data_IF_859794547124
#
_entry.id   IF_859794547124
#
_cell.length_a   1.000
_cell.length_b   1.000
_cell.length_c   1.000
_cell.angle_alpha   90.00
_cell.angle_beta   90.00
_cell.angle_gamma   90.00
#
_symmetry.space_group_name_H-M   'P 1'
#
loop_
_entity.id
_entity.type
_entity.pdbx_description
1 polymer ?
#
# COMPACT_ATOMS: atom_id res chain seq x y z
N UNK A 1 -3.04 2.76 -21.23
CA UNK A 1 -3.31 3.70 -20.03
C UNK A 1 -1.77 4.72 -20.04
N UNK A 2 -0.61 4.07 -19.69
CA UNK A 2 0.23 4.93 -19.58
C UNK A 2 0.79 5.44 -21.18
N UNK A 3 0.82 4.76 -22.05
CA UNK A 3 0.51 5.03 -23.83
C UNK A 3 -0.31 5.70 -24.07
N UNK A 4 -1.70 5.68 -23.36
CA UNK A 4 -2.31 6.53 -24.45
C UNK A 4 -2.53 7.89 -23.44
N UNK A 5 -2.02 8.40 -22.42
CA UNK A 5 -1.78 9.48 -22.08
C UNK A 5 -0.72 10.53 -22.89
N UNK A 6 0.43 9.57 -22.45
CA UNK A 6 1.25 9.94 -23.62
C UNK A 6 0.98 10.64 -25.18
N UNK A 7 0.53 9.75 -25.92
CA UNK A 7 -0.09 10.57 -27.25
C UNK A 7 -0.89 11.30 -27.11
N UNK A 8 -1.83 11.61 -25.91
CA UNK A 8 -2.70 13.11 -26.05
C UNK A 8 -1.71 14.52 -25.73
N UNK A 9 -0.84 14.26 -24.95
CA UNK A 9 0.79 15.58 -24.51
C UNK A 9 1.00 15.76 -25.81
N UNK A 10 1.61 14.36 -26.41
CA UNK A 10 2.48 14.44 -27.42
C UNK A 10 2.59 13.78 -29.05
N UNK A 11 1.85 14.69 -29.60
CA UNK A 11 1.57 14.76 -31.23
C UNK A 11 3.08 14.01 -31.48
N UNK A 12 3.20 13.33 -32.82
CA UNK A 12 3.75 12.66 -33.59
C UNK A 12 4.78 14.60 -34.01
N UNK A 13 4.11 15.20 -34.41
CA UNK A 13 5.28 16.20 -35.09
C UNK A 13 6.13 16.84 -34.95
N UNK A 14 7.74 16.43 -34.79
CA UNK A 14 9.09 16.39 -34.11
C UNK A 14 10.11 17.81 -34.85
N UNK A 15 8.97 18.72 -35.05
CA UNK A 15 10.06 19.76 -36.12
C UNK A 15 10.45 20.92 -34.83
N UNK A 16 9.46 20.79 -33.96
CA UNK A 16 10.18 22.23 -33.03
C UNK A 16 9.95 21.56 -31.85
N UNK A 17 10.82 21.93 -30.79
CA UNK A 17 11.07 21.57 -29.52
C UNK A 17 9.80 22.74 -28.91
N UNK A 18 8.45 22.31 -28.83
CA UNK A 18 7.56 23.04 -28.14
C UNK A 18 8.38 23.89 -26.56
N UNK A 19 8.69 24.81 -26.19
CA UNK A 19 8.46 25.19 -24.76
C UNK A 19 7.64 24.69 -23.79
N UNK A 20 6.16 23.92 -24.10
CA UNK A 20 5.53 24.13 -23.34
C UNK A 20 4.82 22.65 -23.51
N UNK A 21 6.31 21.59 -23.78
CA UNK A 21 5.86 20.21 -23.75
C UNK A 21 5.23 19.73 -22.55
N UNK A 22 4.49 19.00 -22.19
CA UNK A 22 3.88 18.75 -21.43
C UNK A 22 2.45 19.23 -20.59
N UNK A 23 2.76 20.43 -21.30
CA UNK A 23 1.08 21.45 -20.63
C UNK A 23 0.24 21.67 -21.56
N UNK A 24 0.06 21.10 -23.18
CA UNK A 24 -0.98 21.17 -23.86
C UNK A 24 -0.91 20.02 -23.85
N UNK A 25 -2.59 19.86 -23.76
CA UNK A 25 -3.81 18.92 -24.20
C UNK A 25 -4.51 19.27 -25.06
N UNK A 26 -4.14 18.37 -26.09
CA UNK A 26 -5.33 18.61 -27.67
C UNK A 26 -5.14 20.27 -28.17
N UNK A 27 -3.81 20.91 -28.31
CA UNK A 27 -3.72 22.49 -28.42
C UNK A 27 -3.64 23.76 -27.55
N UNK A 28 -4.92 23.13 -26.07
CA UNK A 28 -4.86 23.80 -24.90
C UNK A 28 -3.75 23.85 -24.29
N UNK A 29 -3.73 24.95 -23.59
CA UNK A 29 -2.59 25.13 -22.51
C UNK A 29 -3.35 24.88 -21.04
N UNK A 30 -2.67 24.04 -20.52
CA UNK A 30 -3.36 23.93 -19.14
C UNK A 30 -1.85 24.36 -17.91
N UNK A 31 -2.30 24.68 -17.02
CA UNK A 31 -1.82 25.85 -15.83
C UNK A 31 -1.39 24.39 -15.09
N UNK A 32 -0.43 24.91 -14.86
CA UNK A 32 0.65 24.35 -13.58
C UNK A 32 0.05 23.22 -12.20
N UNK A 33 -1.00 23.85 -11.79
CA UNK A 33 -2.04 23.74 -10.62
C UNK A 33 -2.91 22.53 -11.35
N UNK A 34 -3.25 22.65 -12.31
CA UNK A 34 -4.26 21.85 -12.97
C UNK A 34 -3.73 20.31 -13.29
N UNK A 35 -2.52 20.62 -13.82
CA UNK A 35 -1.46 19.31 -14.26
C UNK A 35 -1.26 18.86 -12.81
N UNK A 36 -0.92 19.19 -11.52
CA UNK A 36 -0.92 18.66 -10.43
C UNK A 36 -1.72 17.89 -10.01
N UNK A 37 -3.11 18.21 -9.94
CA UNK A 37 -4.09 17.66 -9.87
C UNK A 37 -4.33 16.95 -10.47
N UNK A 38 -4.72 16.64 -11.67
CA UNK A 38 -4.45 15.75 -12.88
C UNK A 38 -3.72 14.29 -12.31
N UNK A 39 -2.20 14.45 -12.00
CA UNK A 39 -1.33 13.91 -11.91
C UNK A 39 -1.43 13.13 -11.04
N UNK A 40 -2.21 14.13 -9.76
CA UNK A 40 -2.20 13.16 -8.52
C UNK A 40 -3.30 11.83 -8.21
N UNK A 41 -4.28 12.41 -9.23
CA UNK A 41 -5.08 11.22 -9.48
C UNK A 41 -4.57 9.69 -10.13
N UNK A 42 -3.71 9.99 -10.49
CA UNK A 42 -2.76 8.78 -11.59
C UNK A 42 -2.37 7.34 -10.33
N UNK A 43 -2.81 6.70 -10.87
CA UNK A 43 -2.28 5.51 -10.07
C UNK A 43 -0.61 5.40 -10.00
N UNK A 44 -0.38 5.18 -8.75
CA UNK A 44 1.09 5.54 -8.19
C UNK A 44 2.08 5.08 -9.14
N UNK A 45 2.22 3.49 -9.44
CA UNK A 45 3.27 2.88 -10.25
C UNK A 45 2.99 3.90 -11.55
N UNK A 46 1.98 4.33 -12.65
CA UNK A 46 1.97 5.00 -13.84
C UNK A 46 2.77 6.50 -13.48
N UNK A 47 2.22 6.96 -12.33
CA UNK A 47 2.67 8.49 -11.66
C UNK A 47 4.33 8.68 -11.56
N UNK A 48 5.08 7.21 -11.06
CA UNK A 48 6.16 7.04 -11.00
C UNK A 48 6.85 7.03 -12.30
N UNK A 49 6.17 6.46 -13.34
CA UNK A 49 6.71 6.71 -15.12
C UNK A 49 6.86 8.06 -15.53
N UNK A 50 5.87 8.60 -15.05
CA UNK A 50 4.99 9.68 -15.74
C UNK A 50 6.25 10.94 -15.57
N UNK A 51 7.13 10.92 -14.31
CA UNK A 51 8.60 11.25 -14.25
C UNK A 51 9.21 11.49 -15.69
N UNK A 52 9.43 10.08 -16.15
CA UNK A 52 10.40 9.98 -18.16
C UNK A 52 9.63 10.48 -18.53
N UNK A 53 8.25 10.95 -18.88
CA UNK A 53 7.46 11.85 -20.27
C UNK A 53 7.95 12.58 -20.51
N UNK A 54 8.29 13.52 -19.69
CA UNK A 54 9.36 15.00 -20.11
C UNK A 54 9.47 15.80 -18.64
N UNK A 55 10.46 16.72 -18.93
CA UNK A 55 11.71 17.50 -17.84
C UNK A 55 9.94 18.17 -17.17
N UNK A 56 9.40 18.60 -17.56
CA UNK A 56 8.28 19.47 -17.08
C UNK A 56 7.15 18.93 -15.83
N UNK A 57 7.05 17.63 -15.96
CA UNK A 57 6.15 16.52 -15.28
C UNK A 57 6.89 16.04 -14.55
N UNK A 58 8.69 15.86 -14.83
CA UNK A 58 9.23 15.48 -13.74
C UNK A 58 9.54 16.43 -12.75
N UNK A 59 9.86 17.91 -12.87
CA UNK A 59 9.72 18.73 -12.09
C UNK A 59 8.32 18.92 -10.84
N UNK A 60 7.27 18.96 -11.56
CA UNK A 60 5.85 18.81 -11.07
C UNK A 60 5.77 17.75 -10.01
N UNK A 61 6.17 16.45 -10.26
CA UNK A 61 6.10 15.38 -10.05
C UNK A 61 6.99 15.78 -8.52
N UNK A 62 8.22 16.32 -9.14
CA UNK A 62 9.09 15.65 -7.51
C UNK A 62 8.56 17.24 -6.63
N UNK A 63 8.42 18.18 -7.07
CA UNK A 63 7.89 19.33 -6.24
C UNK A 63 6.84 19.44 -5.46
N UNK A 64 6.07 18.34 -6.17
CA UNK A 64 4.28 18.93 -5.75
C UNK A 64 3.57 17.56 -5.86
N UNK A 65 3.15 16.98 -6.55
CA UNK A 65 2.17 15.56 -6.82
C UNK A 65 2.62 14.81 -5.77
N UNK A 66 4.11 14.27 -5.81
CA UNK A 66 4.36 13.35 -4.88
C UNK A 66 3.83 13.73 -3.27
N UNK A 67 3.74 14.77 -2.99
CA UNK A 67 3.66 15.34 -2.07
C UNK A 67 2.12 15.59 -1.81
N UNK A 68 0.76 15.47 -2.56
CA UNK A 68 -0.51 15.64 -2.77
C UNK A 68 -1.05 14.29 -2.65
N UNK A 69 -0.18 13.65 -3.65
CA UNK A 69 -0.66 12.12 -3.47
C UNK A 69 -0.17 11.66 -2.38
N UNK A 70 0.86 11.66 -1.24
CA UNK A 70 0.96 11.10 -0.22
C UNK A 70 0.17 11.56 1.07
N UNK A 71 -0.46 13.12 0.81
CA UNK A 71 -1.58 13.54 1.86
C UNK A 71 -3.25 13.33 1.59
N UNK A 72 -3.01 12.52 0.26
CA UNK A 72 -4.44 11.93 0.09
C UNK A 72 -4.33 10.23 0.27
N UNK A 73 -3.36 9.78 0.12
CA UNK A 73 -3.03 8.44 0.94
C UNK A 73 -2.89 8.17 2.31
N UNK A 74 -3.06 9.33 3.12
CA UNK A 74 -2.96 9.90 4.46
C UNK A 74 -2.04 9.58 5.30
N UNK A 75 -0.61 9.93 4.73
CA UNK A 75 0.81 9.38 4.86
C UNK A 75 1.51 10.64 6.02
N UNK A 76 0.85 11.71 5.69
CA UNK A 76 1.44 12.90 6.00
C UNK A 76 0.29 13.09 7.77
N UNK A 77 -0.62 12.42 8.14
CA UNK A 77 -1.29 12.75 9.13
C UNK A 77 -0.41 12.40 10.29
N UNK A 78 -0.21 13.59 11.24
CA UNK A 78 0.36 14.35 12.26
C UNK A 78 1.28 14.90 11.74
N UNK A 79 1.38 15.15 11.05
CA UNK A 79 2.72 15.95 10.17
C UNK A 79 1.93 17.16 10.14
N UNK A 80 3.44 18.72 10.84
CA UNK A 80 2.48 19.79 10.57
C UNK A 80 3.09 20.23 9.23
N UNK A 81 2.51 21.65 8.65
CA UNK A 81 3.07 22.33 7.40
C UNK A 81 4.11 22.61 6.74
N UNK A 82 4.98 23.19 8.02
CA UNK A 82 6.75 23.49 7.52
C UNK A 82 7.05 21.85 7.50
N UNK A 83 7.01 20.99 8.21
CA UNK A 83 7.69 19.57 7.88
C UNK A 83 7.09 18.79 6.64
N UNK A 84 6.32 19.10 6.20
CA UNK A 84 5.39 18.79 4.30
C UNK A 84 6.20 19.28 3.59
N UNK A 85 6.73 20.82 3.64
CA UNK A 85 7.02 21.52 2.74
C UNK A 85 8.44 21.40 2.43
N UNK A 86 9.37 20.99 4.14
CA UNK A 86 10.69 20.83 4.15
C UNK A 86 11.16 19.51 3.44
N UNK A 87 10.23 18.90 3.35
CA UNK A 87 10.49 17.13 3.18
C UNK A 87 10.95 17.01 1.77
N UNK A 88 12.40 15.96 1.18
CA UNK A 88 12.59 16.03 0.32
C UNK A 88 11.52 15.06 -0.42
N UNK A 89 11.63 15.04 -2.13
CA UNK A 89 10.76 14.71 -2.71
C UNK A 89 10.78 12.84 -2.45
N UNK A 90 12.17 12.39 -2.75
CA UNK A 90 12.85 10.97 -2.47
C UNK A 90 11.68 10.39 -1.49
N UNK A 91 11.53 11.21 -0.21
CA UNK A 91 10.66 10.73 1.04
C UNK A 91 9.71 10.36 0.33
N UNK A 92 8.09 11.38 0.00
CA UNK A 92 7.22 10.98 -0.72
C UNK A 92 7.33 9.58 -1.74
N UNK A 93 8.51 9.78 -2.66
CA UNK A 93 8.44 8.76 -3.56
C UNK A 93 8.53 7.18 -3.12
N UNK A 94 9.83 7.14 -1.96
CA UNK A 94 9.73 6.16 -0.93
C UNK A 94 8.65 5.04 -0.31
N UNK A 95 7.61 6.44 0.44
CA UNK A 95 6.30 6.32 0.93
C UNK A 95 5.24 5.82 0.29
N UNK A 96 5.66 6.41 -1.19
CA UNK A 96 4.46 6.15 -1.93
C UNK A 96 5.06 4.10 -2.75
N UNK A 97 5.89 3.95 -2.48
CA UNK A 97 6.32 2.83 -3.75
C UNK A 97 6.12 1.79 -3.58
N UNK A 98 5.61 0.89 -4.53
CA UNK A 98 5.29 -0.13 -4.16
C UNK A 98 6.00 -1.22 -3.58
N UNK A 99 7.03 -0.96 -2.96
CA UNK A 99 8.36 -1.66 -1.76
C UNK A 99 7.52 -1.25 -0.34
N UNK A 100 7.00 0.47 -0.44
CA UNK A 100 7.00 0.84 1.00
C UNK A 100 6.34 -0.16 1.92
N UNK A 101 6.68 -0.08 3.16
CA UNK A 101 6.09 -0.57 4.09
C UNK A 101 4.87 0.26 5.06
N UNK A 102 4.46 1.39 4.57
CA UNK A 102 3.81 2.45 5.04
C UNK A 102 2.04 2.71 4.44
N UNK A 103 1.11 2.45 4.92
CA UNK A 103 0.14 1.90 5.10
C UNK A 103 -0.68 0.90 4.04
N UNK A 104 0.21 -0.55 4.44
CA UNK A 104 0.29 -1.46 4.28
C UNK A 104 0.35 -2.64 6.12
N UNK A 105 -0.39 -3.74 5.35
CA UNK A 105 -0.52 -4.99 6.40
C UNK A 105 0.79 -5.87 6.11
N UNK A 106 1.47 -5.64 6.92
CA UNK A 106 2.89 -6.50 6.81
C UNK A 106 2.94 -7.99 7.06
N UNK A 107 1.73 -8.33 7.51
CA UNK A 107 1.80 -9.54 7.66
C UNK A 107 1.18 -10.62 7.07
N UNK A 108 1.84 -11.19 6.67
CA UNK A 108 1.71 -12.56 5.34
C UNK A 108 0.80 -13.57 5.69
N UNK A 109 -0.31 -13.68 4.73
CA UNK A 109 -1.14 -14.86 4.83
C UNK A 109 -2.14 -15.20 6.75
N UNK A 110 -2.68 -13.77 6.62
CA UNK A 110 -2.69 -13.79 7.85
C UNK A 110 -4.33 -14.24 8.31
N UNK A 111 -4.97 -14.77 7.24
CA UNK A 111 -6.29 -16.05 7.13
C UNK A 111 -5.53 -17.37 7.38
N UNK A 112 -4.44 -17.36 6.63
CA UNK A 112 -3.99 -19.26 6.58
C UNK A 112 -4.25 -19.95 5.17
N UNK A 113 -4.34 -19.03 3.92
CA UNK A 113 -4.60 -19.56 2.32
C UNK A 113 -3.74 -19.88 2.24
N UNK A 114 -1.84 -19.89 2.83
CA UNK A 114 -0.87 -20.32 2.56
C UNK A 114 -0.81 -22.14 3.75
N UNK A 115 -1.84 -21.80 4.74
CA UNK A 115 -1.80 -22.50 5.85
C UNK A 115 -1.13 -22.02 6.80
N UNK A 116 -0.19 -22.73 6.96
CA UNK A 116 0.89 -22.20 7.94
C UNK A 116 2.38 -21.65 7.37
N UNK A 117 2.22 -22.04 5.92
CA UNK A 117 3.56 -21.82 5.38
C UNK A 117 4.54 -20.37 5.82
N UNK A 118 3.86 -19.66 5.80
CA UNK A 118 4.58 -18.03 6.05
C UNK A 118 4.41 -17.73 7.43
N UNK A 119 4.32 -18.80 8.51
CA UNK A 119 4.49 -18.29 10.11
C UNK A 119 5.61 -19.33 10.56
N UNK A 120 6.57 -18.89 11.25
CA UNK A 120 7.50 -19.62 11.91
C UNK A 120 6.09 -20.21 13.39
N UNK A 121 6.51 -21.39 13.86
CA UNK A 121 5.78 -22.05 14.61
C UNK A 121 6.81 -22.30 15.81
N UNK A 122 6.47 -22.08 17.05
CA UNK A 122 7.08 -21.46 18.09
C UNK A 122 6.45 -22.97 18.78
N UNK A 123 5.26 -22.90 19.13
CA UNK A 123 5.09 -24.22 19.77
C UNK A 123 3.48 -24.94 19.10
N UNK A 124 3.47 -26.07 19.66
CA UNK A 124 2.27 -26.67 18.84
C UNK A 124 1.83 -27.99 19.47
N UNK A 125 1.28 -27.78 20.32
CA UNK A 125 0.78 -28.97 21.51
C UNK A 125 -0.54 -29.52 21.20
N UNK A 126 -0.90 -30.56 21.40
CA UNK A 126 -1.55 -31.74 21.40
C UNK A 126 -2.03 -31.94 19.68
N UNK A 127 -2.91 -32.24 19.01
CA UNK A 127 -2.68 -32.34 18.09
C UNK A 127 -2.16 -31.31 17.13
N UNK A 128 -1.37 -29.79 17.38
CA UNK A 128 -1.21 -29.02 16.98
C UNK A 128 -1.82 -28.06 16.22
N UNK A 129 -1.73 -27.26 14.97
CA UNK A 129 -2.40 -26.28 14.97
C UNK A 129 -3.12 -26.64 13.60
N UNK A 130 -4.03 -26.69 13.09
CA UNK A 130 -5.00 -26.77 11.89
C UNK A 130 -5.58 -25.55 11.48
N UNK A 131 -5.75 -25.53 9.79
CA UNK A 131 -6.89 -24.69 9.04
C UNK A 131 -7.68 -25.15 9.11
N UNK A 132 -9.18 -24.12 9.17
CA UNK A 132 -10.47 -24.61 8.98
C UNK A 132 -11.12 -23.25 7.90
N UNK A 133 -11.94 -24.04 7.48
CA UNK A 133 -12.49 -23.17 6.15
C UNK A 133 -13.78 -22.42 7.15
N UNK A 134 -14.05 -21.05 6.73
CA UNK A 134 -14.78 -20.46 7.45
C UNK A 134 -14.28 -20.26 9.56
N UNK A 135 -15.22 -19.59 10.26
CA UNK A 135 -14.90 -19.61 11.90
C UNK A 135 -16.20 -20.76 11.64
N UNK A 136 -15.76 -22.39 11.67
CA UNK A 136 -17.05 -23.36 12.25
C UNK A 136 -17.34 -23.52 13.71
N UNK A 137 -18.27 -23.53 14.33
CA UNK A 137 -18.97 -23.43 15.55
C UNK A 137 -18.75 -22.25 15.94
N UNK A 138 -19.36 -21.30 15.36
CA UNK A 138 -19.89 -19.61 15.95
C UNK A 138 -21.58 -19.63 15.58
N UNK A 139 -22.39 -19.97 17.08
CA UNK A 139 -23.72 -19.72 16.67
C UNK A 139 -24.68 -18.71 16.21
N UNK A 140 -24.03 -18.15 15.03
CA UNK A 140 -24.71 -17.89 14.21
C UNK A 140 -24.54 -17.44 12.23
N UNK A 141 -26.03 -17.56 11.90
CA UNK A 141 -26.30 -18.07 10.45
C UNK A 141 -25.44 -16.41 9.72
N UNK A 142 -24.78 -15.81 10.57
CA UNK A 142 -24.22 -14.68 9.34
C UNK A 142 -22.53 -14.24 9.71
N UNK A 143 -22.01 -15.34 10.38
CA UNK A 143 -20.17 -14.62 10.73
C UNK A 143 -19.50 -14.80 9.38
N UNK A 144 -19.76 -13.39 8.89
CA UNK A 144 -18.64 -13.63 7.65
C UNK A 144 -17.11 -12.59 8.53
N UNK A 145 -16.73 -13.08 8.47
CA UNK A 145 -14.99 -11.92 8.80
C UNK A 145 -15.36 -10.65 8.37
N UNK A 146 -14.92 -9.63 8.78
CA UNK A 146 -14.97 -8.38 8.27
C UNK A 146 -14.03 -8.34 6.98
N UNK A 147 -14.71 -8.53 5.73
CA UNK A 147 -13.94 -8.05 4.50
C UNK A 147 -13.73 -6.62 4.30
N UNK A 148 -12.68 -5.74 4.95
CA UNK A 148 -12.75 -5.02 4.76
C UNK A 148 -10.43 -4.91 4.22
N UNK A 149 -10.89 -5.21 2.32
CA UNK A 149 -9.81 -4.72 1.94
C UNK A 149 -9.26 -3.36 1.34
N UNK A 150 -9.40 -2.68 2.45
CA UNK A 150 -8.99 -1.12 2.35
C UNK A 150 -7.92 -0.69 1.97
N UNK A 151 -6.77 -1.64 2.74
CA UNK A 151 -5.38 -1.64 3.03
C UNK A 151 -4.60 -2.46 1.76
N UNK A 152 -3.74 -1.69 1.55
CA UNK A 152 -2.73 -2.19 0.57
C UNK A 152 -2.30 -3.58 1.53
N UNK A 153 -2.16 -4.53 0.64
CA UNK A 153 -1.67 -6.08 1.33
C UNK A 153 -0.02 -6.28 -0.19
N UNK A 154 0.69 -6.71 1.31
CA UNK A 154 1.90 -7.50 0.94
C UNK A 154 1.64 -8.78 -0.37
N UNK A 155 0.83 -8.82 -0.22
CA UNK A 155 0.51 -10.16 -0.94
C UNK A 155 -0.72 -9.80 -1.67
N UNK A 156 -1.21 -10.15 -2.66
CA UNK A 156 -2.47 -9.89 -4.05
C UNK A 156 -3.54 -10.82 -2.84
N UNK A 157 -4.76 -10.60 -2.26
CA UNK A 157 -6.02 -11.14 -2.61
C UNK A 157 -6.42 -11.70 -3.26
N UNK A 158 -6.47 -13.22 -3.47
CA UNK A 158 -7.53 -13.65 -4.98
C UNK A 158 -8.82 -12.79 -4.62
N UNK A 159 -9.71 -12.90 -5.67
CA UNK A 159 -10.79 -12.47 -5.97
C UNK A 159 -11.80 -12.98 -4.73
N UNK A 160 -11.89 -13.53 -4.72
CA UNK A 160 -12.67 -14.10 -3.60
C UNK A 160 -12.03 -14.50 -2.01
N UNK A 161 -12.68 -14.12 -1.25
CA UNK A 161 -11.83 -14.55 -0.15
C UNK A 161 -12.46 -15.88 0.40
N UNK A 162 -11.56 -16.79 0.43
CA UNK A 162 -11.71 -17.56 0.93
C UNK A 162 -11.67 -17.33 2.43
N UNK A 163 -12.26 -17.58 3.45
CA UNK A 163 -12.19 -17.29 4.69
C UNK A 163 -11.61 -18.70 5.34
N UNK A 164 -10.53 -18.67 5.35
CA UNK A 164 -9.58 -19.50 6.40
C UNK A 164 -9.75 -18.95 7.64
N UNK A 165 -9.71 -19.76 8.45
CA UNK A 165 -8.65 -19.74 10.02
C UNK A 165 -7.96 -20.49 10.71
N UNK A 166 -6.94 -19.95 11.84
CA UNK A 166 -5.99 -21.15 12.11
C UNK A 166 -6.95 -21.72 13.70
N UNK A 167 -7.28 -22.71 14.24
CA UNK A 167 -7.66 -23.53 15.32
C UNK A 167 -6.30 -24.00 15.77
N UNK A 168 -6.08 -24.15 17.20
CA UNK A 168 -5.18 -24.54 18.27
C UNK A 168 -5.73 -26.07 18.36
N UNK A 169 -5.04 -26.70 18.87
CA UNK A 169 -5.57 -27.87 19.97
C UNK A 169 -6.03 -27.25 21.32
N UNK A 170 -5.99 -28.84 22.06
CA UNK A 170 -5.87 -28.29 23.75
C UNK A 170 -4.61 -28.32 24.07
N UNK A 171 -3.36 -28.28 23.63
CA UNK A 171 -2.11 -27.62 24.16
C UNK A 171 -1.50 -26.11 23.64
N UNK A 172 -0.74 -26.42 24.31
CA UNK A 172 -0.39 -24.30 23.46
C UNK A 172 0.40 -24.53 22.57
N UNK A 173 -0.46 -23.92 21.56
CA UNK A 173 -0.05 -23.83 19.65
C UNK A 173 0.35 -21.95 20.06
N UNK A 174 1.46 -21.62 19.19
CA UNK A 174 2.31 -20.07 19.38
C UNK A 174 2.75 -20.15 17.87
N UNK A 175 2.47 -19.32 17.12
CA UNK A 175 3.63 -18.76 15.38
C UNK A 175 3.94 -17.34 15.68
N UNK A 176 4.21 -17.02 14.60
CA UNK A 176 5.56 -15.77 14.93
C UNK A 176 5.64 -15.68 13.53
N UNK A 177 5.93 -14.16 12.79
CA UNK A 177 6.13 -13.91 11.67
C UNK A 177 7.25 -12.96 12.30
N UNK A 178 8.82 -12.36 11.33
CA UNK A 178 9.44 -11.32 11.77
C UNK A 178 9.42 -10.91 10.75
N UNK A 179 9.07 -9.21 10.02
CA UNK A 179 9.79 -8.70 9.03
C UNK A 179 10.54 -7.60 8.97
N UNK A 180 11.35 -7.25 8.35
CA UNK A 180 11.99 -6.10 7.90
C UNK A 180 11.34 -4.91 7.57
N UNK A 181 10.86 -4.19 8.42
CA UNK A 181 10.27 -2.76 8.32
C UNK A 181 11.21 -1.84 6.71
N UNK A 182 12.48 -2.19 6.74
CA UNK A 182 13.30 -1.39 5.52
C UNK A 182 14.12 -2.13 5.21
N UNK A 183 14.73 -2.26 3.63
CA UNK A 183 16.05 -2.90 3.23
C UNK A 183 16.68 -2.46 2.68
N UNK A 184 16.74 -0.80 2.75
CA UNK A 184 17.67 0.50 2.19
C UNK A 184 17.82 1.02 3.59
N UNK A 185 19.17 1.55 3.39
CA UNK A 185 19.40 2.62 4.63
C UNK A 185 18.69 3.53 4.42
N UNK A 186 18.59 4.07 3.42
CA UNK A 186 17.42 5.48 3.13
C UNK A 186 16.07 5.10 3.20
N UNK A 187 15.83 4.14 3.52
CA UNK A 187 14.16 3.56 4.09
C UNK A 187 14.65 3.93 5.91
N UNK A 188 15.36 3.26 6.32
CA UNK A 188 15.53 3.58 7.53
C UNK A 188 15.75 4.93 8.18
N UNK A 189 16.62 5.66 7.65
CA UNK A 189 16.72 6.79 7.87
C UNK A 189 15.37 7.44 7.60
N UNK A 190 13.96 7.45 6.45
CA UNK A 190 12.92 7.68 6.77
C UNK A 190 12.08 7.24 7.74
N UNK A 191 12.44 5.75 8.35
CA UNK A 191 11.53 5.82 9.38
C UNK A 191 12.13 6.70 10.60
N UNK A 192 13.28 6.48 10.83
CA UNK A 192 13.76 7.19 11.83
C UNK A 192 13.78 9.01 12.73
N UNK A 193 13.03 9.62 11.21
CA UNK A 193 12.74 10.64 10.79
C UNK A 193 11.29 11.21 11.39
N UNK A 194 10.52 10.17 10.63
CA UNK A 194 9.16 10.14 11.14
C UNK A 194 8.63 9.39 12.12
N UNK A 195 9.01 8.63 12.61
CA UNK A 195 8.85 7.57 13.59
C UNK A 195 7.46 7.44 13.42
N UNK A 196 6.93 6.92 12.23
CA UNK A 196 5.64 6.83 12.06
C UNK A 196 4.68 5.31 12.94
N UNK A 197 3.76 6.08 13.50
CA UNK A 197 2.64 5.05 14.46
C UNK A 197 2.50 3.49 13.85
N UNK A 198 3.50 2.87 14.39
CA UNK A 198 2.71 1.53 14.19
C UNK A 198 1.48 0.92 14.70
N UNK A 199 0.24 0.57 13.59
CA UNK A 199 -0.79 0.29 14.43
C UNK A 199 -0.66 -1.37 14.17
N UNK A 200 -1.15 -1.86 15.32
CA UNK A 200 -1.31 -3.02 15.64
C UNK A 200 -2.76 -3.15 15.71
N UNK A 201 -3.97 -3.27 14.49
CA UNK A 201 -5.17 -3.84 14.77
C UNK A 201 -4.97 -5.02 14.37
N UNK A 202 -5.27 -5.67 15.90
CA UNK A 202 -6.14 -7.08 16.17
C UNK A 202 -7.41 -7.40 15.89
N UNK A 203 -7.49 -7.79 14.14
CA UNK A 203 -8.57 -7.81 13.92
C UNK A 203 -8.88 -9.91 13.92
N UNK A 204 -7.93 -10.06 15.27
CA UNK A 204 -8.35 -11.55 15.90
C UNK A 204 -9.70 -11.63 16.56
N UNK A 205 -10.62 -12.11 15.52
CA UNK A 205 -11.65 -12.79 16.11
C UNK A 205 -11.57 -13.86 17.13
N UNK A 206 -10.77 -14.15 18.03
CA UNK A 206 -10.79 -15.42 18.96
C UNK A 206 -12.02 -15.46 19.46
N UNK A 207 -12.72 -17.12 18.72
CA UNK A 207 -13.94 -17.53 19.01
C UNK A 207 -13.42 -18.99 20.07
N UNK A 208 -13.74 -19.12 20.83
CA UNK A 208 -13.84 -19.92 21.64
C UNK A 208 -15.19 -20.96 21.38
N UNK A 209 -14.81 -22.09 21.01
CA UNK A 209 -16.16 -22.74 21.27
C UNK A 209 -16.71 -23.13 22.48
N UNK A 210 -17.98 -22.28 22.54
CA UNK A 210 -18.35 -22.94 24.00
C UNK A 210 -19.43 -25.00 23.56
N UNK A 211 -18.14 -25.71 24.65
CA UNK A 211 -19.05 -27.05 24.56
C UNK A 211 -19.88 -26.49 25.26
N UNK A 212 -21.68 -27.17 24.46
CA UNK A 212 -22.50 -27.61 25.45
C UNK A 212 -22.33 -29.12 25.85
#
# INVERSE_FOLDING_TARGET
MFSQIKSYFFPRDNSVIDPNNGSKFQNIYIPDEVLEVLLSHVETRTLLACRRVCKKWQSLIETQVLKIKAQQAGFTQGMDTETKNSTPWMTWYMMLSPTSPFNCNLVKNPCGHNKLGDWSIIASGGDGWKREEGPTGFGGDNSHLPYENKMRNYWQPKEKPEEFCFVTSYGVCAKQQIFSLARTQTMMDILDQFKPVIVYRIRSERGARWLY
#
